data_IF_808341257275
#
_entry.id   IF_808341257275
#
_cell.length_a   1.000
_cell.length_b   1.000
_cell.length_c   1.000
_cell.angle_alpha   90.00
_cell.angle_beta   90.00
_cell.angle_gamma   90.00
#
_symmetry.space_group_name_H-M   'P 1'
#
loop_
_entity.id
_entity.type
_entity.pdbx_description
1 polymer ?
#
# COMPACT_ATOMS: atom_id res chain seq x y z
N UNK A 1 78.79 -3.10 -19.53
CA UNK A 1 78.22 -2.30 -18.24
C UNK A 1 76.87 -1.86 -18.90
N UNK A 2 76.26 -1.68 -18.84
CA UNK A 2 74.95 -1.03 -19.01
C UNK A 2 73.59 -1.46 -19.89
N UNK A 3 73.26 -2.96 -19.85
CA UNK A 3 71.57 -3.38 -20.27
C UNK A 3 71.20 -4.37 -18.97
N UNK A 4 71.63 -3.55 -17.75
CA UNK A 4 70.65 -4.18 -16.89
C UNK A 4 69.64 -3.44 -16.01
N UNK A 5 69.24 -2.18 -16.87
CA UNK A 5 68.53 -1.64 -15.79
C UNK A 5 67.13 -1.10 -16.53
N UNK A 6 67.06 -1.54 -17.36
CA UNK A 6 65.66 -1.36 -18.09
C UNK A 6 64.43 -2.16 -18.13
N UNK A 7 64.91 -3.23 -17.70
CA UNK A 7 63.38 -4.21 -17.52
C UNK A 7 62.62 -4.45 -16.25
N UNK A 8 62.60 -3.12 -15.26
CA UNK A 8 62.29 -3.14 -13.92
C UNK A 8 61.34 -2.23 -14.16
N UNK A 9 60.70 -1.35 -14.92
CA UNK A 9 59.70 -0.06 -14.69
C UNK A 9 58.43 -0.57 -15.59
N UNK A 10 58.07 -1.69 -16.37
CA UNK A 10 57.00 -1.63 -16.54
C UNK A 10 55.86 -2.74 -15.77
N UNK A 11 56.18 -3.56 -14.70
CA UNK A 11 55.51 -4.61 -14.43
C UNK A 11 54.38 -3.72 -13.57
N UNK A 12 54.57 -2.69 -12.62
CA UNK A 12 54.02 -2.07 -11.87
C UNK A 12 52.57 -1.08 -12.10
N UNK A 13 51.65 -1.19 -13.25
CA UNK A 13 50.93 -0.39 -13.86
C UNK A 13 49.64 -0.86 -14.48
N UNK A 14 49.62 -2.33 -13.83
CA UNK A 14 48.44 -2.51 -14.31
C UNK A 14 47.25 -3.49 -13.28
N UNK A 15 47.33 -2.88 -11.82
CA UNK A 15 46.39 -3.48 -10.93
C UNK A 15 45.32 -2.03 -10.56
N UNK A 16 45.31 -1.05 -11.17
CA UNK A 16 44.02 -0.40 -11.11
C UNK A 16 43.16 -0.80 -11.76
N UNK A 17 42.12 -0.80 -11.19
CA UNK A 17 40.47 -1.04 -11.83
C UNK A 17 40.16 -2.59 -12.34
N UNK A 18 39.27 -2.43 -11.19
CA UNK A 18 37.78 -2.49 -11.69
C UNK A 18 37.14 -2.48 -10.48
N UNK A 19 36.75 -1.62 -9.69
CA UNK A 19 35.60 -1.98 -8.96
C UNK A 19 34.49 -0.93 -9.68
N UNK A 20 33.81 -1.98 -10.16
CA UNK A 20 32.88 -1.85 -10.72
C UNK A 20 31.75 -1.63 -9.19
N UNK A 21 31.01 0.03 -9.23
CA UNK A 21 30.42 -0.39 -8.62
C UNK A 21 28.78 -1.08 -9.37
N UNK A 22 28.64 -2.28 -8.72
CA UNK A 22 26.87 -2.53 -8.83
C UNK A 22 26.00 -1.64 -8.66
N UNK A 23 25.45 -0.24 -9.18
CA UNK A 23 24.49 0.30 -8.84
C UNK A 23 23.12 -0.97 -8.94
N UNK A 24 23.40 -0.92 -7.43
CA UNK A 24 21.69 -1.27 -6.95
C UNK A 24 20.95 -0.57 -7.70
N UNK A 25 19.79 -1.16 -8.63
CA UNK A 25 19.01 -0.18 -9.42
C UNK A 25 17.98 -0.60 -7.63
N UNK A 26 17.66 0.66 -7.57
CA UNK A 26 16.84 1.13 -6.62
C UNK A 26 15.38 0.81 -7.33
N UNK A 27 14.82 -0.33 -7.02
CA UNK A 27 13.43 -0.43 -8.00
C UNK A 27 12.69 0.65 -6.58
N UNK A 28 12.06 1.47 -7.55
CA UNK A 28 11.70 2.83 -7.04
C UNK A 28 10.08 2.26 -7.03
N UNK A 29 9.82 1.39 -5.73
CA UNK A 29 8.56 0.59 -5.19
C UNK A 29 8.00 2.19 -5.11
N UNK A 30 6.96 2.43 -5.75
CA UNK A 30 5.93 3.17 -5.49
C UNK A 30 5.29 4.43 -6.39
N UNK A 31 5.59 4.53 -7.38
CA UNK A 31 5.62 5.52 -8.07
C UNK A 31 4.22 5.15 -9.17
N UNK A 32 3.54 3.83 -9.11
CA UNK A 32 2.20 3.74 -10.15
C UNK A 32 0.87 4.30 -9.45
N UNK A 33 1.15 3.78 -8.08
CA UNK A 33 -0.22 3.81 -7.43
C UNK A 33 0.03 4.89 -6.41
N UNK A 34 -0.68 5.94 -6.18
CA UNK A 34 -1.05 6.81 -4.73
C UNK A 34 -2.17 6.10 -4.18
N UNK A 35 -1.78 5.79 -2.77
CA UNK A 35 -3.18 6.15 -1.94
C UNK A 35 -3.70 7.34 -1.32
N UNK A 36 -4.72 7.89 -0.90
CA UNK A 36 -5.10 9.05 0.08
C UNK A 36 -6.64 8.52 0.49
N UNK A 37 -6.75 9.67 1.69
CA UNK A 37 -8.16 9.35 2.66
C UNK A 37 -8.09 8.07 3.45
N UNK A 38 -6.64 7.77 3.34
CA UNK A 38 -7.14 6.88 4.44
C UNK A 38 -7.69 6.32 5.80
N UNK A 39 -8.87 5.53 6.13
CA UNK A 39 -9.22 5.86 7.32
C UNK A 39 -10.02 4.35 7.63
N UNK A 40 -10.19 4.29 8.79
CA UNK A 40 -10.82 3.28 9.38
C UNK A 40 -12.46 3.80 9.91
N UNK A 41 -12.96 3.01 10.11
CA UNK A 41 -14.34 3.52 10.63
C UNK A 41 -14.31 3.17 12.42
N UNK A 42 -14.32 3.93 12.93
CA UNK A 42 -14.57 3.76 14.95
C UNK A 42 -15.19 2.08 15.07
N UNK A 43 -14.53 1.98 16.19
CA UNK A 43 -15.07 0.89 16.57
C UNK A 43 -15.60 0.58 18.18
N UNK A 44 -16.98 0.33 18.32
CA UNK A 44 -17.02 -0.02 19.86
C UNK A 44 -15.91 -1.04 20.35
N UNK A 45 -16.06 -0.39 21.77
CA UNK A 45 -15.50 -2.01 22.64
C UNK A 45 -16.00 -3.11 22.32
N UNK A 46 -15.10 -3.96 22.09
CA UNK A 46 -15.44 -5.54 22.13
C UNK A 46 -15.66 -5.85 20.61
N UNK A 47 -15.51 -5.09 19.43
CA UNK A 47 -15.70 -5.09 17.71
C UNK A 47 -14.55 -5.37 17.96
N UNK A 48 -14.49 -6.95 16.86
CA UNK A 48 -13.38 -7.04 16.40
C UNK A 48 -13.60 -7.04 14.82
N UNK A 49 -14.33 -5.99 14.22
CA UNK A 49 -14.77 -5.91 12.70
C UNK A 49 -14.68 -4.35 12.29
N UNK A 50 -14.02 -4.16 11.44
CA UNK A 50 -14.26 -2.26 11.12
C UNK A 50 -14.67 -2.49 9.41
N UNK A 51 -14.95 -1.32 9.26
CA UNK A 51 -14.11 -1.22 7.53
C UNK A 51 -13.46 0.01 7.23
N UNK A 52 -12.19 0.00 6.04
CA UNK A 52 -11.81 0.87 5.55
C UNK A 52 -11.89 1.45 4.27
N UNK A 53 -11.89 2.35 4.31
CA UNK A 53 -11.81 3.73 3.26
C UNK A 53 -10.67 4.63 2.92
N UNK A 54 -10.21 4.34 1.52
CA UNK A 54 -9.33 5.25 0.99
C UNK A 54 -9.44 5.31 -0.54
N UNK A 55 -8.96 6.02 -1.10
CA UNK A 55 -8.75 6.63 -2.84
C UNK A 55 -7.12 5.80 -3.26
N UNK A 56 -7.58 5.09 -4.34
CA UNK A 56 -6.16 4.44 -4.87
C UNK A 56 -6.20 5.68 -6.62
N UNK A 57 -5.30 6.06 -6.94
CA UNK A 57 -4.95 6.60 -7.85
C UNK A 57 -4.24 6.10 -8.53
N UNK A 58 -4.01 5.28 -9.83
CA UNK A 58 -3.05 4.69 -10.49
C UNK A 58 -2.49 6.16 -12.07
N UNK A 59 -1.20 6.39 -11.71
CA UNK A 59 -0.17 7.59 -12.49
C UNK A 59 -0.06 6.98 -12.97
N UNK A 60 0.11 5.33 -13.23
CA UNK A 60 0.60 4.99 -14.82
C UNK A 60 0.03 4.63 -15.86
N UNK A 61 0.77 4.67 -17.32
CA UNK A 61 -0.06 4.11 -18.63
C UNK A 61 -0.21 3.17 -18.53
N UNK A 62 -0.43 1.67 -17.47
CA UNK A 62 -0.61 0.39 -17.49
C UNK A 62 -2.27 0.48 -16.50
N UNK A 63 -2.68 -0.59 -16.73
CA UNK A 63 -3.51 -0.95 -15.51
C UNK A 63 -3.09 -1.87 -14.46
N UNK A 64 -3.42 -1.59 -13.28
CA UNK A 64 -2.95 -2.13 -12.24
C UNK A 64 -3.98 -3.16 -11.64
N UNK A 65 -3.61 -3.99 -10.86
CA UNK A 65 -4.77 -5.10 -10.03
C UNK A 65 -4.80 -5.16 -8.82
N UNK A 66 -5.43 -4.80 -7.83
CA UNK A 66 -5.50 -5.15 -6.73
C UNK A 66 -5.52 -6.56 -6.23
N UNK A 67 -4.82 -7.43 -5.69
CA UNK A 67 -4.68 -8.66 -5.43
C UNK A 67 -5.16 -9.17 -3.76
N UNK A 68 -4.77 -8.42 -3.01
CA UNK A 68 -4.72 -8.38 -1.73
C UNK A 68 -4.48 -7.74 -0.81
N UNK A 69 -5.09 -7.45 0.42
CA UNK A 69 -4.93 -6.08 1.18
C UNK A 69 -4.09 -6.68 2.82
N UNK A 70 -3.64 -6.45 3.66
CA UNK A 70 -3.10 -6.46 4.88
C UNK A 70 -3.04 -5.25 5.77
N UNK A 71 -2.91 -5.82 6.67
CA UNK A 71 -3.12 -4.40 7.70
C UNK A 71 -2.08 -4.75 8.97
N UNK A 72 -1.55 -3.43 9.57
CA UNK A 72 -0.81 -3.96 10.72
C UNK A 72 -1.76 -4.25 11.98
N UNK A 73 -2.92 -4.21 12.00
CA UNK A 73 -4.02 -4.70 12.51
C UNK A 73 -4.60 -5.86 12.99
N UNK A 74 -4.73 -6.58 11.73
CA UNK A 74 -5.19 -7.87 10.90
C UNK A 74 -4.32 -8.13 9.66
N UNK A 75 -4.12 -9.18 9.43
CA UNK A 75 -3.87 -10.10 8.26
C UNK A 75 -5.05 -10.57 7.26
N UNK A 76 -6.39 -10.51 8.04
CA UNK A 76 -7.33 -10.56 6.88
C UNK A 76 -8.05 -9.62 7.03
N UNK A 77 -8.07 -9.02 5.40
CA UNK A 77 -8.63 -7.94 5.17
C UNK A 77 -8.98 -8.16 3.40
N UNK A 78 -10.29 -7.87 3.26
CA UNK A 78 -10.98 -8.58 2.41
C UNK A 78 -11.78 -7.04 1.22
N UNK A 79 -11.93 -7.21 -0.09
CA UNK A 79 -12.50 -6.51 -0.55
C UNK A 79 -13.71 -6.93 -0.62
N UNK A 80 -15.07 -5.62 -0.51
CA UNK A 80 -15.92 -5.77 -0.52
C UNK A 80 -16.62 -4.86 -1.38
N UNK A 81 -18.33 -5.04 -1.95
CA UNK A 81 -19.04 -4.18 -2.59
C UNK A 81 -20.39 -4.16 -2.25
N UNK A 82 -20.61 -3.39 -2.15
CA UNK A 82 -22.54 -3.07 -1.69
C UNK A 82 -23.29 -3.32 -2.94
N UNK A 83 -23.91 -4.51 -3.61
CA UNK A 83 -24.78 -4.69 -4.59
C UNK A 83 -25.82 -4.08 -4.72
N UNK A 84 -26.90 -3.66 -5.49
CA UNK A 84 -28.32 -3.17 -5.52
C UNK A 84 -28.85 -3.97 -6.34
N UNK A 85 -29.56 -5.28 -5.62
CA UNK A 85 -30.08 -6.17 -6.17
C UNK A 85 -31.52 -6.48 -5.96
N UNK A 86 -32.84 -6.78 -6.87
CA UNK A 86 -34.19 -6.46 -6.41
C UNK A 86 -34.87 -5.72 -5.40
N UNK A 87 -33.96 -4.42 -5.06
CA UNK A 87 -34.53 -3.61 -3.74
C UNK A 87 -33.46 -4.08 -2.57
N UNK A 88 -32.90 -4.62 -2.81
CA UNK A 88 -32.44 -4.98 -1.76
C UNK A 88 -30.27 -4.90 -1.92
N UNK A 89 -30.24 -4.23 -0.86
CA UNK A 89 -28.70 -3.84 -0.14
C UNK A 89 -28.08 -5.17 -0.32
N UNK A 90 -26.76 -5.80 -1.28
CA UNK A 90 -26.24 -6.64 -0.51
C UNK A 90 -24.78 -6.74 -0.71
N UNK A 91 -24.20 -6.87 0.27
CA UNK A 91 -22.66 -6.95 0.54
C UNK A 91 -21.77 -8.20 -0.01
N UNK A 92 -20.94 -8.29 -0.98
CA UNK A 92 -20.33 -9.35 -1.71
C UNK A 92 -18.86 -9.23 -1.43
N UNK A 93 -18.08 -10.10 -1.90
CA UNK A 93 -16.31 -10.27 -1.29
C UNK A 93 -16.25 -10.14 -2.71
N UNK A 94 -15.18 -9.04 -3.39
CA UNK A 94 -14.18 -9.14 -4.40
C UNK A 94 -13.03 -9.49 -4.47
N UNK A 95 -12.87 -10.59 -5.37
CA UNK A 95 -11.69 -11.38 -5.19
C UNK A 95 -10.46 -10.56 -5.60
N UNK A 96 -10.69 -9.59 -6.59
CA UNK A 96 -9.81 -8.46 -7.05
C UNK A 96 -10.41 -6.94 -7.59
N UNK A 97 -9.76 -6.12 -7.34
CA UNK A 97 -10.11 -4.82 -8.29
C UNK A 97 -9.14 -4.08 -9.27
N UNK A 98 -9.67 -4.12 -10.51
CA UNK A 98 -8.88 -3.80 -11.15
C UNK A 98 -8.98 -1.56 -11.11
N UNK A 99 -7.63 -1.05 -11.43
CA UNK A 99 -7.12 0.47 -10.72
C UNK A 99 -7.00 0.27 -12.85
N UNK A 100 -7.95 0.83 -13.84
CA UNK A 100 -7.36 1.24 -14.57
C UNK A 100 -6.23 2.37 -15.07
N UNK A 101 -5.57 2.55 -16.27
CA UNK A 101 -4.48 3.65 -16.24
C UNK A 101 -5.10 5.24 -16.21
N UNK A 102 -4.26 6.22 -15.39
CA UNK A 102 -4.76 7.12 -15.15
C UNK A 102 -6.17 7.36 -14.11
N UNK A 103 -6.96 6.54 -13.87
CA UNK A 103 -8.18 6.25 -13.18
C UNK A 103 -7.99 6.53 -11.88
N UNK A 104 -8.74 6.75 -11.06
CA UNK A 104 -8.93 6.45 -9.77
C UNK A 104 -10.03 6.07 -8.89
N UNK A 105 -9.88 4.48 -8.39
CA UNK A 105 -10.87 4.04 -7.34
C UNK A 105 -11.12 4.60 -5.88
N UNK A 106 -12.41 4.85 -6.05
CA UNK A 106 -12.44 4.94 -4.55
C UNK A 106 -13.11 4.16 -3.44
N UNK A 107 -12.89 3.30 -2.28
CA UNK A 107 -12.84 2.55 -1.17
C UNK A 107 -14.12 3.63 -0.35
N UNK A 108 -15.37 3.69 -0.36
CA UNK A 108 -16.31 4.75 0.10
C UNK A 108 -17.24 3.61 0.59
N UNK A 109 -17.97 4.43 1.55
CA UNK A 109 -19.33 4.00 2.20
C UNK A 109 -20.74 3.60 1.51
N UNK A 110 -20.98 2.55 1.07
CA UNK A 110 -22.18 2.43 0.39
C UNK A 110 -22.01 2.05 -0.91
N UNK A 111 -20.38 1.94 -1.09
CA UNK A 111 -19.97 1.02 -2.63
C UNK A 111 -18.72 -0.15 -2.06
N UNK A 112 -17.60 0.00 -3.04
CA UNK A 112 -16.59 -1.08 -2.76
C UNK A 112 -15.79 -0.31 -1.21
N UNK A 113 -15.36 -1.57 -0.62
CA UNK A 113 -14.92 -0.82 1.10
C UNK A 113 -13.62 -2.01 1.10
N UNK A 114 -12.97 -1.96 2.66
CA UNK A 114 -11.83 -3.12 2.83
C UNK A 114 -12.91 -3.52 4.46
N UNK A 115 -13.21 -4.83 4.34
CA UNK A 115 -13.23 -5.29 5.43
C UNK A 115 -12.33 -5.70 6.60
N UNK A 116 -11.74 -5.25 7.40
CA UNK A 116 -10.53 -5.63 8.57
C UNK A 116 -11.51 -6.59 9.36
N UNK A 117 -10.88 -8.02 9.88
CA UNK A 117 -11.57 -8.79 10.78
C UNK A 117 -10.48 -9.37 11.97
N UNK A 118 -10.81 -10.11 13.05
CA UNK A 118 -10.31 -10.29 14.21
C UNK A 118 -8.85 -9.08 14.62
N UNK A 119 -9.59 -7.74 14.23
CA UNK A 119 -8.64 -7.03 14.61
C UNK A 119 -8.74 -7.07 16.70
N UNK A 120 -7.92 -7.21 17.25
CA UNK A 120 -7.69 -7.39 18.79
C UNK A 120 -6.93 -6.55 19.50
N UNK A 121 -7.07 -4.83 18.75
CA UNK A 121 -5.98 -3.96 18.63
C UNK A 121 -6.22 -2.62 19.91
N UNK A 122 -5.32 -2.12 20.68
CA UNK A 122 -5.51 -1.45 21.55
C UNK A 122 -6.05 0.15 21.13
N UNK A 123 -6.31 0.95 21.79
CA UNK A 123 -6.62 2.27 21.24
C UNK A 123 -5.14 3.04 20.17
N UNK A 124 -3.67 2.81 21.15
CA UNK A 124 -2.85 3.10 20.26
C UNK A 124 -2.67 2.52 19.17
N UNK A 125 -2.44 0.94 19.18
CA UNK A 125 -2.20 0.06 17.97
C UNK A 125 -3.09 0.96 16.65
N UNK A 126 -4.44 0.81 17.17
CA UNK A 126 -5.22 1.76 16.22
C UNK A 126 -5.20 3.34 16.10
N UNK A 127 -4.46 4.19 16.47
CA UNK A 127 -3.93 5.73 16.22
C UNK A 127 -3.00 5.26 15.09
N UNK A 128 -2.18 4.05 15.04
CA UNK A 128 -0.69 3.97 14.20
C UNK A 128 -0.88 2.83 13.20
N UNK A 129 -2.34 2.76 12.83
CA UNK A 129 -2.90 1.89 11.83
C UNK A 129 -2.40 1.73 10.36
N UNK A 130 -1.96 1.24 9.91
CA UNK A 130 -1.23 1.44 8.18
C UNK A 130 -2.15 0.06 7.41
N UNK A 131 -2.55 -0.29 6.25
CA UNK A 131 -2.83 -0.66 4.93
C UNK A 131 -1.71 -0.88 4.20
N UNK A 132 -1.81 -2.36 3.91
CA UNK A 132 -0.82 -2.72 2.50
C UNK A 132 -1.34 -2.99 1.37
N UNK A 133 -1.13 -2.44 0.21
CA UNK A 133 -2.26 -3.16 -0.49
C UNK A 133 -0.88 -3.67 -1.39
N UNK A 134 -1.14 -5.12 -1.76
CA UNK A 134 -0.33 -5.72 -2.97
C UNK A 134 -1.09 -5.69 -4.88
N UNK A 135 -0.11 -5.92 -5.35
CA UNK A 135 -0.95 -5.39 -6.77
C UNK A 135 0.08 -6.35 -7.62
N UNK A 136 -0.82 -6.83 -8.81
CA UNK A 136 0.15 -7.27 -9.97
C UNK A 136 1.06 -7.44 -10.21
N UNK A 137 1.18 -6.62 -10.99
CA UNK A 137 2.89 -5.86 -11.50
C UNK A 137 2.79 -4.53 -11.55
N UNK A 138 2.39 -4.32 -10.40
CA UNK A 138 2.36 -2.21 -10.02
C UNK A 138 3.01 -2.47 -8.86
N UNK A 139 3.09 -3.50 -7.90
CA UNK A 139 4.03 -3.42 -6.83
C UNK A 139 3.25 -3.25 -5.39
N UNK A 140 3.54 -3.25 -4.41
CA UNK A 140 3.51 -2.94 -3.22
C UNK A 140 3.07 -1.72 -2.27
N UNK A 141 1.77 -1.50 -1.70
CA UNK A 141 1.74 0.13 -1.71
C UNK A 141 1.38 0.05 -0.26
N UNK A 142 1.81 0.92 0.80
CA UNK A 142 1.66 0.98 2.76
C UNK A 142 1.26 2.31 2.56
N UNK A 143 0.01 2.54 3.30
CA UNK A 143 -0.50 4.07 3.66
C UNK A 143 -0.94 3.86 5.12
N UNK A 144 -0.80 5.07 5.90
CA UNK A 144 -1.06 5.09 7.19
C UNK A 144 -2.84 5.51 7.00
N UNK A 145 -3.52 5.01 8.03
CA UNK A 145 -5.00 4.65 8.59
C UNK A 145 -5.28 6.28 9.62
N UNK A 146 -6.53 6.51 9.24
CA UNK A 146 -6.96 7.41 10.65
C UNK A 146 -8.09 6.92 10.93
N UNK A 147 -8.44 6.92 12.48
CA UNK A 147 -9.84 6.61 12.89
C UNK A 147 -10.40 7.44 12.51
N UNK A 148 -11.88 7.12 12.02
CA UNK A 148 -13.12 8.48 12.07
C UNK A 148 -14.36 7.21 12.88
N UNK A 149 -15.28 8.20 13.74
CA UNK A 149 -16.43 8.62 13.66
C UNK A 149 -17.17 8.97 13.08
N UNK A 150 -18.11 8.05 12.64
CA UNK A 150 -19.33 8.26 11.60
C UNK A 150 -20.64 8.73 12.13
N UNK A 151 -20.14 8.95 13.70
CA UNK A 151 -21.32 9.67 14.69
C UNK A 151 -21.16 11.25 14.63
N UNK A 152 -21.88 11.79 13.99
CA UNK A 152 -21.73 13.25 13.99
C UNK A 152 -21.79 13.79 15.86
N UNK A 153 -20.57 14.23 16.24
CA UNK A 153 -19.97 14.74 16.94
C UNK A 153 -21.56 16.07 17.10
N UNK A 154 -22.31 15.61 18.23
CA UNK A 154 -23.37 17.17 18.70
C UNK A 154 -22.08 17.95 19.53
N UNK A 155 -21.51 19.32 18.13
CA UNK A 155 -21.18 20.31 19.17
C UNK A 155 -22.09 20.88 19.95
N UNK A 156 -21.43 21.12 21.28
CA UNK A 156 -22.28 21.28 22.33
C UNK A 156 -22.45 22.71 22.44
N UNK A 157 -22.56 23.72 21.85
CA UNK A 157 -22.32 25.50 21.49
C UNK A 157 -23.14 25.69 23.17
N UNK A 158 -21.78 25.97 23.78
CA UNK A 158 -22.20 26.83 24.92
C UNK A 158 -22.52 28.13 24.65
#
# INVERSE_FOLDING_TARGET
>A
MDKLLLLGAIVLSTLATIFQATAFANSEIGEFLQISDGYLRDMPPGQTVTAGFLSVSNKSDRDCVLLSATSSLTDRVEFHEHLHSDGMMRMRPRAKVNIPAGETIDFKPGSLHLMLFNISATIEELSDAHITLETDQCGSYSSPLSIRSLIPTKTKEH
#
